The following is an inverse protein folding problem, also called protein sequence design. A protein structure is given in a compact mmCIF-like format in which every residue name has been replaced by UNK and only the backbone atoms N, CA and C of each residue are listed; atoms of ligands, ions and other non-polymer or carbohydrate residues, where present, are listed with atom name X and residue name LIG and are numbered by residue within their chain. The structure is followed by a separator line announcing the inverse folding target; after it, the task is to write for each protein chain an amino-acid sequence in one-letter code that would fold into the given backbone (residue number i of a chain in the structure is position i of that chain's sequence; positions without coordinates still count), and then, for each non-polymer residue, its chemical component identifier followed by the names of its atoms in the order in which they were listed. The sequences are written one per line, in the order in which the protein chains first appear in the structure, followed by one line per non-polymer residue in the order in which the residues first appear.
data_IF_316085837482
#
_entry.id   IF_316085837482
#
_cell.length_a   1.000
_cell.length_b   1.000
_cell.length_c   1.000
_cell.angle_alpha   90.00
_cell.angle_beta   90.00
_cell.angle_gamma   90.00
#
_symmetry.space_group_name_H-M   'P 1'
#
loop_
_entity.id
_entity.type
_entity.pdbx_description
1 polymer ?
#
# COMPACT_ATOMS: atom_id res chain seq x y z
N UNK A 1 26.48 -1.58 6.78
CA UNK A 1 25.27 -1.50 5.90
C UNK A 1 25.66 -0.82 4.55
N UNK A 2 25.85 -1.87 3.75
CA UNK A 2 26.24 -1.54 2.31
C UNK A 2 24.69 -1.43 1.66
N UNK A 3 24.56 0.06 1.56
CA UNK A 3 24.04 0.41 0.42
C UNK A 3 23.98 0.03 -0.87
N UNK A 4 23.46 -1.21 -1.22
CA UNK A 4 23.29 -1.43 -2.65
C UNK A 4 22.20 -0.53 -3.26
N UNK A 5 23.04 0.57 -4.43
CA UNK A 5 22.03 1.54 -5.43
C UNK A 5 21.88 0.59 -6.01
N UNK A 6 20.28 0.66 -6.63
CA UNK A 6 19.46 0.47 -7.50
C UNK A 6 20.27 1.22 -8.48
N UNK A 7 21.04 0.52 -9.89
CA UNK A 7 21.52 1.20 -10.61
C UNK A 7 20.63 1.70 -12.15
N UNK A 8 19.19 1.74 -11.83
CA UNK A 8 18.46 2.31 -12.76
C UNK A 8 17.56 3.49 -12.91
N UNK A 9 18.68 4.45 -12.24
CA UNK A 9 17.75 5.77 -12.38
C UNK A 9 18.53 6.73 -13.22
N UNK A 10 18.35 7.72 -13.69
CA UNK A 10 18.83 9.18 -14.25
C UNK A 10 19.21 10.12 -13.07
N UNK A 11 20.28 10.84 -13.01
CA UNK A 11 20.60 11.86 -12.19
C UNK A 11 20.08 12.67 -12.78
N UNK A 12 20.01 13.27 -13.96
CA UNK A 12 19.84 14.41 -14.89
C UNK A 12 19.06 14.14 -15.92
N UNK A 13 17.80 13.68 -16.16
CA UNK A 13 17.11 13.21 -17.60
C UNK A 13 17.41 14.18 -18.81
N UNK A 14 18.40 13.96 -19.30
CA UNK A 14 18.66 14.60 -20.85
C UNK A 14 17.09 14.82 -21.64
N UNK A 15 16.68 15.74 -22.64
CA UNK A 15 15.59 15.33 -23.72
C UNK A 15 15.53 14.46 -24.38
N UNK A 16 14.54 14.01 -24.57
CA UNK A 16 14.19 12.50 -25.33
C UNK A 16 13.23 13.12 -26.23
N UNK A 17 13.47 12.73 -27.71
CA UNK A 17 13.14 13.35 -28.87
C UNK A 17 12.33 12.01 -29.16
N UNK A 18 11.16 12.38 -28.77
CA UNK A 18 9.95 10.77 -29.04
C UNK A 18 9.99 10.49 -30.43
N UNK A 19 9.86 11.34 -31.03
CA UNK A 19 9.48 11.50 -32.49
C UNK A 19 10.56 10.74 -33.37
N UNK A 20 11.36 10.98 -33.39
CA UNK A 20 12.62 10.39 -33.45
C UNK A 20 13.16 9.23 -32.92
N UNK A 21 12.62 8.67 -31.82
CA UNK A 21 12.82 7.51 -31.09
C UNK A 21 11.35 6.88 -31.85
N UNK A 22 10.12 7.41 -31.98
CA UNK A 22 9.12 6.55 -32.61
C UNK A 22 9.11 6.46 -34.13
N UNK A 23 10.02 7.09 -34.76
CA UNK A 23 10.63 7.15 -36.35
C UNK A 23 11.21 6.15 -36.40
N UNK A 24 12.25 5.87 -35.75
CA UNK A 24 13.05 4.73 -35.63
C UNK A 24 12.31 3.16 -35.33
N UNK A 25 11.65 3.51 -34.48
CA UNK A 25 10.90 1.98 -34.00
C UNK A 25 9.93 1.88 -34.97
N UNK A 26 8.99 2.52 -35.78
CA UNK A 26 8.45 2.23 -36.98
C UNK A 26 9.40 1.75 -38.03
N UNK A 27 10.20 1.69 -38.39
CA UNK A 27 11.51 1.28 -39.36
C UNK A 27 11.68 -0.20 -39.28
N UNK A 28 11.33 -0.73 -37.80
CA UNK A 28 11.23 -2.29 -37.57
C UNK A 28 10.42 -3.13 -38.19
N UNK A 29 9.21 -1.94 -38.30
CA UNK A 29 8.18 -3.02 -38.93
C UNK A 29 7.08 -3.70 -37.97
N UNK A 30 7.34 -2.82 -37.44
CA UNK A 30 6.31 -3.13 -36.25
C UNK A 30 4.71 -2.37 -35.93
N UNK A 31 3.79 -3.03 -35.38
CA UNK A 31 2.40 -2.52 -35.64
C UNK A 31 1.99 -1.49 -34.88
N UNK A 32 1.87 -0.23 -35.18
CA UNK A 32 2.11 0.52 -34.37
C UNK A 32 0.82 0.96 -33.50
N UNK A 33 0.06 0.48 -33.70
CA UNK A 33 -1.48 -0.06 -32.77
C UNK A 33 -1.10 -0.59 -31.65
N UNK A 34 -0.20 -1.40 -31.51
CA UNK A 34 0.12 -2.56 -30.46
C UNK A 34 1.32 -1.50 -29.62
N UNK A 35 1.66 -1.11 -29.73
CA UNK A 35 3.04 -0.19 -28.73
C UNK A 35 2.25 0.77 -27.74
N UNK A 36 0.96 1.79 -28.10
CA UNK A 36 0.39 2.89 -27.88
C UNK A 36 1.30 3.57 -27.17
N UNK A 37 2.10 4.28 -28.50
CA UNK A 37 3.40 4.46 -28.18
C UNK A 37 3.19 6.46 -27.12
N UNK A 38 2.37 6.75 -27.79
CA UNK A 38 1.43 8.10 -27.69
C UNK A 38 1.14 8.47 -25.95
N UNK A 39 0.49 7.13 -25.44
CA UNK A 39 0.11 7.18 -24.13
C UNK A 39 0.68 6.69 -22.84
N UNK A 40 2.07 5.96 -23.54
CA UNK A 40 2.55 5.19 -22.50
C UNK A 40 3.98 4.98 -22.70
N UNK A 41 4.53 5.90 -23.70
CA UNK A 41 6.01 5.55 -24.16
C UNK A 41 6.65 6.13 -22.63
N UNK A 42 5.99 7.09 -21.84
CA UNK A 42 6.96 7.36 -20.74
C UNK A 42 6.69 6.26 -19.28
N UNK A 43 5.30 5.62 -19.09
CA UNK A 43 5.42 4.63 -18.37
C UNK A 43 5.97 3.29 -18.36
N UNK A 44 6.45 3.05 -19.68
CA UNK A 44 6.95 2.14 -20.07
C UNK A 44 8.51 2.37 -20.51
N UNK A 45 9.51 3.25 -20.18
CA UNK A 45 10.88 3.17 -20.13
C UNK A 45 11.18 2.88 -18.38
N UNK A 46 12.43 2.17 -18.73
CA UNK A 46 13.02 2.33 -17.35
C UNK A 46 14.52 2.86 -17.79
N UNK A 47 15.26 3.88 -17.00
CA UNK A 47 16.76 4.65 -17.06
C UNK A 47 17.56 3.17 -16.66
N UNK A 48 18.70 2.86 -17.77
CA UNK A 48 19.70 2.75 -17.75
C UNK A 48 21.19 3.50 -16.83
N UNK A 49 20.56 4.84 -17.44
CA UNK A 49 21.40 5.53 -16.77
C UNK A 49 21.10 6.56 -17.68
N UNK A 50 21.69 8.34 -17.44
CA UNK A 50 21.17 9.23 -18.15
C UNK A 50 21.77 9.62 -19.49
N UNK A 51 21.92 8.36 -19.88
CA UNK A 51 22.29 8.29 -21.55
C UNK A 51 21.60 6.81 -22.04
N UNK A 52 21.10 6.47 -21.09
CA UNK A 52 20.42 5.00 -22.36
C UNK A 52 18.99 4.45 -21.41
N UNK A 53 18.00 4.43 -22.06
CA UNK A 53 16.71 3.74 -21.96
C UNK A 53 16.55 2.09 -22.22
N UNK A 54 15.99 1.67 -21.46
CA UNK A 54 15.59 0.80 -22.00
C UNK A 54 13.46 1.07 -22.34
N UNK A 55 12.97 1.04 -23.26
CA UNK A 55 12.23 0.71 -23.66
C UNK A 55 11.03 -0.53 -23.79
N UNK A 56 10.27 -0.94 -22.69
CA UNK A 56 8.78 -1.87 -22.92
C UNK A 56 7.73 -1.65 -23.38
N UNK A 57 7.05 -1.52 -24.45
CA UNK A 57 5.72 -1.21 -24.70
C UNK A 57 4.82 -1.79 -24.03
N UNK A 58 3.98 -1.38 -23.09
CA UNK A 58 2.88 -1.77 -22.54
C UNK A 58 2.28 -2.98 -23.59
N UNK A 59 1.44 -4.16 -23.30
CA UNK A 59 0.98 -4.75 -24.07
C UNK A 59 2.21 -5.91 -25.18
N UNK A 60 3.03 -5.52 -25.01
CA UNK A 60 4.40 -6.24 -26.19
C UNK A 60 5.42 -6.70 -25.07
N UNK A 61 6.04 -7.48 -25.48
CA UNK A 61 7.34 -8.19 -25.34
C UNK A 61 8.23 -7.88 -25.95
N UNK A 62 8.93 -6.39 -26.56
CA UNK A 62 9.22 -5.98 -27.29
C UNK A 62 10.29 -4.78 -26.15
N UNK A 63 11.81 -5.22 -26.80
CA UNK A 63 12.54 -4.44 -25.55
C UNK A 63 13.73 -3.68 -27.17
N UNK A 64 13.17 -2.24 -26.70
CA UNK A 64 14.11 -1.45 -27.08
C UNK A 64 15.55 -0.94 -25.96
N UNK A 65 16.97 -1.12 -26.33
CA UNK A 65 17.46 -0.07 -26.18
C UNK A 65 17.70 1.19 -26.71
N UNK A 66 17.67 2.59 -25.89
CA UNK A 66 17.41 3.64 -26.24
C UNK A 66 18.50 4.46 -25.92
N UNK A 67 19.31 4.81 -26.92
CA UNK A 67 21.02 5.94 -26.49
C UNK A 67 20.39 7.31 -26.76
N UNK A 68 20.46 7.64 -25.63
CA UNK A 68 19.85 9.24 -25.38
C UNK A 68 21.18 10.22 -26.05
N UNK A 69 20.60 11.27 -26.56
CA UNK A 69 21.65 12.12 -27.51
C UNK A 69 21.12 13.23 -28.14
N UNK A 70 21.45 13.99 -28.67
CA UNK A 70 20.89 15.26 -29.79
C UNK A 70 20.44 14.22 -31.17
N UNK A 71 20.79 12.95 -31.26
CA UNK A 71 20.30 12.50 -32.02
C UNK A 71 20.23 10.71 -31.55
N UNK A 72 19.28 10.93 -31.05
CA UNK A 72 18.97 9.36 -29.88
C UNK A 72 18.89 8.01 -30.83
N UNK A 73 19.58 6.80 -30.58
CA UNK A 73 19.18 6.03 -31.70
C UNK A 73 18.78 4.77 -30.65
N UNK A 74 17.67 4.14 -31.29
CA UNK A 74 17.67 2.83 -31.23
C UNK A 74 17.82 1.71 -31.45
N UNK A 75 17.84 0.40 -30.41
CA UNK A 75 18.00 -0.80 -30.82
C UNK A 75 16.90 -1.53 -30.86
N UNK A 76 16.20 -2.41 -31.12
CA UNK A 76 15.05 -3.64 -31.39
C UNK A 76 16.42 -4.87 -30.41
N UNK A 77 15.74 -5.18 -29.43
CA UNK A 77 17.10 -6.08 -28.87
C UNK A 77 16.42 -7.16 -28.45
N UNK A 78 14.85 -7.53 -28.82
CA UNK A 78 14.76 -8.38 -27.99
C UNK A 78 13.72 -9.19 -29.43
N UNK A 79 13.92 -10.75 -29.58
CA UNK A 79 13.65 -11.38 -30.65
C UNK A 79 12.11 -11.95 -30.81
N UNK A 80 11.42 -12.17 -29.75
CA UNK A 80 9.97 -13.25 -29.20
C UNK A 80 8.62 -11.94 -29.38
N UNK A 81 8.42 -12.26 -29.64
CA UNK A 81 6.28 -12.12 -30.28
C UNK A 81 5.30 -12.30 -29.35
N UNK A 82 5.52 -13.50 -28.74
CA UNK A 82 4.20 -13.88 -27.99
C UNK A 82 4.10 -14.42 -26.72
N UNK A 83 3.78 -13.57 -25.68
CA UNK A 83 2.92 -13.48 -24.65
C UNK A 83 1.83 -12.82 -24.15
N UNK A 84 0.58 -13.69 -23.61
CA UNK A 84 -0.13 -13.42 -23.40
C UNK A 84 -0.83 -12.15 -22.24
N UNK A 85 0.23 -11.98 -21.35
CA UNK A 85 0.26 -11.06 -20.23
C UNK A 85 0.97 -9.76 -20.02
N UNK A 86 0.89 -8.59 -21.40
CA UNK A 86 1.81 -8.18 -21.04
C UNK A 86 1.65 -6.33 -20.61
N UNK A 87 0.11 -6.31 -20.29
CA UNK A 87 -0.65 -5.17 -19.86
C UNK A 87 -0.34 -4.65 -18.48
N UNK A 88 0.27 -3.49 -17.98
CA UNK A 88 0.54 -3.04 -16.63
C UNK A 88 1.50 -4.17 -15.67
N UNK A 89 2.38 -4.13 -16.14
CA UNK A 89 3.68 -4.94 -15.51
C UNK A 89 4.33 -3.74 -14.91
N UNK A 90 5.09 -4.40 -13.69
CA UNK A 90 6.23 -3.33 -13.27
C UNK A 90 7.67 -3.84 -13.63
N UNK A 91 7.85 -2.60 -14.63
CA UNK A 91 8.97 -3.07 -15.40
C UNK A 91 9.90 -2.48 -14.57
N UNK A 92 11.57 -3.11 -14.17
CA UNK A 92 12.69 -2.01 -13.69
C UNK A 92 13.95 -2.71 -14.05
N UNK A 93 15.12 -2.21 -13.14
CA UNK A 93 16.33 -2.80 -13.52
C UNK A 93 17.07 -3.18 -11.71
N UNK A 94 17.48 -4.01 -11.82
CA UNK A 94 18.27 -4.41 -10.80
C UNK A 94 19.36 -5.13 -11.20
N UNK A 95 20.76 -5.12 -10.30
CA UNK A 95 21.90 -5.11 -11.23
C UNK A 95 21.92 -5.36 -12.40
N UNK A 96 21.55 -4.33 -13.11
CA UNK A 96 21.75 -4.02 -14.89
C UNK A 96 21.15 -5.04 -15.64
N UNK A 97 20.03 -6.09 -14.91
CA UNK A 97 19.32 -6.73 -15.88
C UNK A 97 18.01 -6.38 -15.75
N UNK A 98 16.98 -5.88 -17.00
CA UNK A 98 15.60 -5.96 -16.94
C UNK A 98 14.73 -6.97 -16.35
N UNK A 99 14.23 -6.85 -15.29
CA UNK A 99 13.07 -7.24 -15.23
C UNK A 99 11.16 -6.49 -15.26
N UNK A 100 10.36 -7.52 -15.48
CA UNK A 100 9.03 -7.30 -15.75
C UNK A 100 8.43 -8.08 -14.32
N UNK A 101 7.69 -7.67 -13.31
CA UNK A 101 6.87 -8.52 -12.30
C UNK A 101 5.04 -8.16 -12.94
N UNK A 102 4.52 -8.89 -12.33
CA UNK A 102 3.19 -9.35 -12.60
C UNK A 102 3.02 -9.46 -14.22
N UNK A 103 1.42 -8.97 -14.50
CA UNK A 103 0.79 -8.46 -15.54
C UNK A 103 -0.50 -9.12 -15.74
N UNK A 104 -1.20 -8.73 -16.50
CA UNK A 104 -2.44 -8.66 -17.29
C UNK A 104 -2.94 -9.03 -18.26
N UNK A 105 -3.47 -9.93 -18.91
CA UNK A 105 -4.07 -10.51 -20.42
C UNK A 105 -5.53 -9.96 -20.19
N UNK A 106 -6.22 -10.11 -21.50
CA UNK A 106 -7.27 -10.73 -21.85
C UNK A 106 -8.28 -10.96 -20.78
N UNK A 107 -8.03 -12.24 -20.74
CA UNK A 107 -8.54 -13.27 -19.29
C UNK A 107 -8.20 -13.77 -18.45
N UNK A 108 -6.56 -13.39 -18.45
CA UNK A 108 -5.75 -14.21 -16.98
C UNK A 108 -4.82 -12.91 -16.79
N UNK A 109 -3.99 -13.20 -15.64
CA UNK A 109 -2.90 -12.60 -15.37
C UNK A 109 -1.90 -13.43 -15.12
N UNK A 110 -0.45 -13.13 -15.57
CA UNK A 110 0.69 -13.56 -14.68
C UNK A 110 1.25 -12.83 -13.28
N UNK A 111 1.20 -13.90 -12.63
CA UNK A 111 1.83 -13.25 -11.17
C UNK A 111 3.21 -13.63 -11.05
N UNK A 112 4.14 -13.59 -12.34
CA UNK A 112 5.17 -14.54 -12.06
C UNK A 112 6.29 -13.18 -12.21
N UNK A 113 7.75 -13.29 -11.85
CA UNK A 113 9.12 -12.79 -12.31
C UNK A 113 9.35 -13.42 -13.54
N UNK A 114 9.45 -12.58 -14.27
CA UNK A 114 10.53 -12.80 -15.37
C UNK A 114 11.87 -11.20 -15.56
N UNK A 115 12.61 -12.52 -16.31
CA UNK A 115 13.92 -11.14 -16.28
C UNK A 115 14.16 -11.08 -18.00
N UNK A 116 14.45 -10.17 -18.71
CA UNK A 116 15.13 -9.86 -20.22
C UNK A 116 16.69 -10.59 -20.02
N UNK A 117 17.11 -11.85 -20.35
CA UNK A 117 17.97 -12.62 -20.88
C UNK A 117 18.97 -11.67 -22.17
N UNK A 118 20.11 -10.74 -22.19
CA UNK A 118 20.73 -10.67 -22.79
C UNK A 118 21.43 -11.50 -24.03
N UNK A 119 21.96 -12.53 -23.53
CA UNK A 119 22.70 -12.97 -24.68
C UNK A 119 21.28 -13.68 -25.70
N UNK A 120 20.32 -14.69 -24.96
CA UNK A 120 19.27 -15.12 -25.80
C UNK A 120 18.37 -14.38 -26.23
N UNK A 121 18.31 -13.01 -26.05
CA UNK A 121 17.47 -11.98 -26.44
C UNK A 121 15.77 -12.35 -25.82
N UNK A 122 16.07 -12.62 -24.87
CA UNK A 122 14.41 -13.61 -24.94
C UNK A 122 14.20 -13.27 -22.85
N UNK A 123 12.87 -13.32 -22.90
CA UNK A 123 12.44 -12.97 -21.29
C UNK A 123 12.47 -14.44 -20.78
N UNK A 124 13.01 -14.38 -19.56
CA UNK A 124 13.24 -15.84 -19.32
C UNK A 124 12.35 -15.74 -17.54
N UNK A 125 11.68 -16.78 -17.45
CA UNK A 125 11.12 -16.61 -16.07
C UNK A 125 12.05 -17.14 -14.70
N UNK A 126 11.89 -16.05 -13.73
CA UNK A 126 12.61 -16.26 -12.72
C UNK A 126 11.65 -17.18 -11.47
N UNK A 127 12.87 -17.81 -10.91
CA UNK A 127 12.02 -18.63 -9.96
C UNK A 127 12.36 -18.61 -8.53
N UNK A 128 10.81 -17.76 -7.64
CA UNK A 128 10.82 -17.36 -6.59
C UNK A 128 10.46 -18.51 -5.93
N UNK A 129 11.77 -18.76 -4.67
CA UNK A 129 11.73 -19.68 -3.67
C UNK A 129 10.43 -19.62 -2.62
N UNK A 130 9.77 -20.19 -2.20
CA UNK A 130 8.43 -19.92 -1.36
C UNK A 130 7.46 -19.13 -1.52
N UNK A 131 7.71 -18.52 -3.24
CA UNK A 131 6.56 -18.40 -3.74
C UNK A 131 4.89 -18.68 -3.07
N UNK A 132 3.73 -18.23 -3.52
CA UNK A 132 2.84 -19.17 -3.16
C UNK A 132 2.11 -19.94 -4.15
N UNK A 133 1.54 -20.79 -4.84
CA UNK A 133 1.21 -21.94 -5.35
C UNK A 133 -0.02 -21.56 -6.35
N UNK A 134 -1.31 -20.85 -5.52
CA UNK A 134 -2.47 -20.36 -5.31
C UNK A 134 -2.52 -18.86 -5.83
N UNK A 135 -1.27 -18.24 -6.27
CA UNK A 135 -1.43 -16.69 -6.65
C UNK A 135 -1.83 -16.49 -7.84
N UNK A 136 -3.14 -15.51 -7.72
CA UNK A 136 -4.06 -15.46 -9.15
C UNK A 136 -3.41 -14.24 -9.90
N UNK A 137 -3.27 -13.21 -9.41
CA UNK A 137 -2.53 -12.02 -9.92
C UNK A 137 -1.97 -11.28 -8.67
N UNK A 138 -0.74 -10.33 -9.54
CA UNK A 138 0.62 -9.23 -8.55
C UNK A 138 -0.95 -8.06 -8.59
N UNK A 139 -1.44 -7.51 -7.79
CA UNK A 139 -2.34 -6.28 -7.36
C UNK A 139 -1.76 -5.23 -7.23
N UNK A 140 -0.55 -5.04 -6.43
CA UNK A 140 0.27 -3.64 -6.13
C UNK A 140 1.54 -4.23 -6.24
N UNK A 141 2.55 -3.38 -6.33
CA UNK A 141 4.07 -3.81 -6.36
C UNK A 141 4.91 -2.72 -6.33
N UNK A 142 5.75 -2.56 -5.49
CA UNK A 142 6.56 -1.17 -5.62
C UNK A 142 8.13 -2.09 -5.33
N UNK A 143 9.19 -1.14 -5.67
CA UNK A 143 11.01 -1.66 -5.41
C UNK A 143 11.41 -0.58 -4.14
N UNK A 144 11.94 -1.52 -3.31
CA UNK A 144 12.85 -0.43 -2.50
C UNK A 144 13.98 -1.33 -2.04
N UNK A 145 15.20 -0.85 -2.15
CA UNK A 145 16.45 -1.37 -2.10
C UNK A 145 16.43 -2.58 -2.99
N UNK A 146 16.45 -3.99 -2.40
CA UNK A 146 17.05 -4.86 -2.87
C UNK A 146 15.48 -5.98 -2.83
N UNK A 147 14.10 -5.25 -2.70
CA UNK A 147 12.91 -5.87 -2.59
C UNK A 147 12.36 -5.31 -3.12
N UNK A 148 11.70 -6.16 -3.94
CA UNK A 148 9.78 -5.78 -4.49
C UNK A 148 8.88 -6.45 -3.20
N UNK A 149 8.35 -4.80 -2.92
CA UNK A 149 6.71 -4.92 -2.23
C UNK A 149 5.85 -5.67 -2.54
N UNK A 150 5.28 -6.49 -2.17
CA UNK A 150 4.04 -6.82 -3.00
C UNK A 150 2.75 -7.28 -2.41
N UNK A 151 1.56 -7.02 -3.01
CA UNK A 151 0.18 -7.43 -2.54
C UNK A 151 -0.33 -8.52 -3.38
N UNK A 152 -0.35 -9.73 -2.96
CA UNK A 152 -0.64 -10.93 -4.34
C UNK A 152 -2.55 -11.06 -3.36
N UNK A 153 -2.89 -11.48 -4.79
CA UNK A 153 -4.34 -11.91 -5.02
C UNK A 153 -4.49 -13.75 -5.26
N UNK A 154 -5.26 -14.25 -4.52
CA UNK A 154 -4.98 -15.49 -4.56
C UNK A 154 -6.63 -16.56 -4.92
N UNK A 155 -6.50 -17.57 -5.69
CA UNK A 155 -7.51 -18.33 -5.81
C UNK A 155 -8.29 -18.21 -4.54
N UNK A 156 -9.69 -18.37 -4.27
CA UNK A 156 -10.51 -18.95 -3.29
C UNK A 156 -10.61 -20.59 -3.56
N UNK A 157 -10.26 -21.17 -2.04
CA UNK A 157 -11.08 -22.59 -1.88
C UNK A 157 -12.55 -23.22 -2.10
N UNK A 158 -13.01 -21.87 -2.61
CA UNK A 158 -14.46 -22.05 -3.07
C UNK A 158 -15.21 -21.06 -4.42
N UNK A 159 -14.60 -21.83 -5.15
CA UNK A 159 -15.19 -21.46 -6.19
C UNK A 159 -16.78 -21.93 -6.54
N UNK A 160 -17.20 -21.99 -5.68
CA UNK A 160 -18.75 -21.98 -6.27
C UNK A 160 -19.57 -21.03 -6.64
N UNK A 161 -20.35 -21.39 -8.02
CA UNK A 161 -21.23 -20.36 -9.04
C UNK A 161 -21.75 -19.17 -8.42
N UNK A 162 -21.67 -19.11 -7.11
CA UNK A 162 -22.30 -17.36 -6.93
C UNK A 162 -20.93 -16.53 -6.68
N UNK A 163 -21.16 -15.60 -7.71
CA UNK A 163 -20.19 -14.36 -7.59
C UNK A 163 -19.08 -13.61 -6.22
N UNK A 164 -17.82 -14.82 -6.22
CA UNK A 164 -17.39 -14.80 -4.91
C UNK A 164 -17.01 -13.27 -4.55
N UNK A 165 -17.43 -12.83 -3.02
CA UNK A 165 -17.35 -11.54 -3.07
C UNK A 165 -16.24 -11.33 -1.96
N UNK A 166 -15.70 -12.17 -1.79
CA UNK A 166 -14.17 -11.64 -1.16
C UNK A 166 -12.91 -12.75 -1.89
N UNK A 167 -12.35 -11.63 -1.80
CA UNK A 167 -10.91 -11.76 -1.91
C UNK A 167 -10.16 -12.02 -1.27
N UNK A 168 -8.85 -13.34 -1.03
CA UNK A 168 -8.01 -13.65 -0.71
C UNK A 168 -6.75 -12.97 -1.21
N UNK A 169 -6.16 -12.26 -0.10
CA UNK A 169 -4.93 -11.23 -0.24
C UNK A 169 -3.87 -11.73 0.57
N UNK A 170 -2.60 -11.63 0.07
CA UNK A 170 -1.57 -11.79 0.97
C UNK A 170 -0.59 -10.56 0.64
N UNK A 171 0.36 -9.66 1.88
CA UNK A 171 1.70 -8.87 1.98
C UNK A 171 2.51 -9.36 1.87
N UNK A 172 3.66 -9.05 1.54
CA UNK A 172 5.47 -9.80 1.44
C UNK A 172 6.07 -9.05 0.92
N UNK A 173 7.05 -9.37 0.90
CA UNK A 173 8.42 -9.03 0.00
C UNK A 173 9.03 -10.12 -0.58
N UNK A 174 9.65 -10.02 -1.88
CA UNK A 174 10.45 -10.93 -2.56
C UNK A 174 11.90 -10.22 -2.44
N UNK A 175 13.05 -10.91 -1.72
CA UNK A 175 14.30 -10.33 -2.02
C UNK A 175 14.95 -10.90 -3.13
N UNK A 176 15.24 -9.65 -4.15
CA UNK A 176 15.78 -10.08 -5.24
C UNK A 176 17.46 -10.14 -5.14
N UNK A 177 17.97 -10.49 -4.16
CA UNK A 177 19.36 -11.14 -4.19
C UNK A 177 18.91 -12.78 -4.26
N UNK A 178 18.63 -13.15 -3.69
CA UNK A 178 17.96 -14.46 -2.90
C UNK A 178 16.84 -15.10 -3.74
N UNK A 179 16.00 -14.40 -4.44
CA UNK A 179 15.39 -14.38 -4.96
C UNK A 179 13.74 -15.50 -3.87
N UNK A 180 13.47 -15.16 -3.23
CA UNK A 180 12.92 -15.70 -2.17
C UNK A 180 11.92 -14.82 -1.51
N UNK A 181 11.01 -15.37 -1.33
CA UNK A 181 9.51 -14.72 -1.00
C UNK A 181 9.46 -14.60 0.74
N UNK A 182 8.78 -14.06 1.43
CA UNK A 182 8.82 -13.55 2.71
C UNK A 182 7.21 -13.17 2.97
N UNK A 183 6.29 -13.76 3.48
CA UNK A 183 4.98 -12.80 3.87
C UNK A 183 4.64 -12.60 4.78
N UNK A 184 4.48 -11.20 4.97
CA UNK A 184 3.70 -10.47 6.41
C UNK A 184 2.83 -10.53 6.60
N UNK A 185 1.53 -10.79 5.53
CA UNK A 185 0.22 -10.52 6.45
C UNK A 185 -0.57 -11.74 5.64
N UNK A 186 -1.75 -12.04 5.92
CA UNK A 186 -2.43 -12.28 4.98
C UNK A 186 -3.93 -12.17 5.67
N UNK A 187 -5.12 -11.60 4.52
CA UNK A 187 -5.99 -11.39 4.83
C UNK A 187 -7.13 -11.33 3.80
N UNK A 188 -8.61 -11.50 4.21
CA UNK A 188 -9.59 -11.43 3.58
C UNK A 188 -10.57 -10.11 2.93
N UNK A 189 -10.59 -9.69 1.76
CA UNK A 189 -11.48 -8.49 2.09
C UNK A 189 -12.68 -8.11 0.78
N UNK A 190 -14.11 -7.84 1.23
CA UNK A 190 -15.46 -8.33 0.55
C UNK A 190 -15.37 -7.27 -0.63
N UNK A 191 -16.62 -7.89 -1.82
CA UNK A 191 -16.51 -7.37 -2.96
C UNK A 191 -17.59 -6.12 -3.19
N UNK A 192 -18.46 -5.74 -2.64
CA UNK A 192 -19.08 -4.44 -2.35
C UNK A 192 -18.31 -3.05 -2.90
N UNK A 193 -16.69 -3.11 -1.73
CA UNK A 193 -16.14 -2.16 -2.02
C UNK A 193 -15.28 -2.07 -3.56
N UNK A 194 -15.82 -3.47 -4.40
CA UNK A 194 -14.50 -3.84 -5.43
C UNK A 194 -15.55 -3.41 -6.63
N UNK A 195 -16.39 -3.35 -6.91
CA UNK A 195 -17.88 -2.60 -7.94
C UNK A 195 -17.30 -1.61 -8.23
N UNK A 196 -16.71 -0.44 -7.51
CA UNK A 196 -16.53 0.59 -7.78
C UNK A 196 -15.10 1.41 -7.78
N UNK A 197 -14.36 0.48 -6.92
CA UNK A 197 -13.47 0.87 -6.42
C UNK A 197 -11.67 0.13 -6.25
N UNK A 198 -11.66 -0.89 -7.65
CA UNK A 198 -10.34 -1.68 -7.63
C UNK A 198 -9.06 -1.18 -7.53
N UNK A 199 -8.66 0.27 -7.59
CA UNK A 199 -8.31 1.56 -7.06
C UNK A 199 -7.96 1.72 -6.10
N UNK A 200 -8.45 0.80 -5.22
CA UNK A 200 -8.13 1.51 -3.65
C UNK A 200 -7.15 0.13 -2.87
N UNK A 201 -7.08 -0.72 -4.07
CA UNK A 201 -5.77 -2.06 -3.11
C UNK A 201 -4.61 -1.70 -3.81
N UNK A 202 -4.33 -1.08 -4.64
CA UNK A 202 -2.88 -0.31 -5.24
C UNK A 202 -3.26 0.77 -5.87
N UNK A 203 -2.12 1.00 -6.76
CA UNK A 203 -2.15 2.07 -7.68
C UNK A 203 -1.80 1.46 -9.11
N UNK A 204 -2.54 2.28 -10.27
CA UNK A 204 -2.52 1.88 -11.49
C UNK A 204 -0.70 2.60 -11.93
N UNK A 205 0.10 2.15 -12.54
CA UNK A 205 1.32 2.71 -13.20
C UNK A 205 1.12 3.87 -13.38
N UNK A 206 0.41 4.43 -14.45
CA UNK A 206 -0.29 5.65 -15.12
C UNK A 206 0.35 5.94 -16.76
N UNK A 207 0.23 6.99 -17.01
CA UNK A 207 1.08 7.26 -18.06
C UNK A 207 2.22 7.89 -18.14
N UNK A 208 2.75 7.89 -17.33
CA UNK A 208 4.07 8.53 -16.48
C UNK A 208 4.85 7.50 -15.52
N UNK A 209 6.35 7.58 -15.39
CA UNK A 209 6.55 6.78 -14.24
C UNK A 209 7.91 7.57 -14.35
N UNK A 210 8.40 8.02 -12.83
CA UNK A 210 10.06 7.81 -12.66
C UNK A 210 9.89 7.56 -11.78
N UNK A 211 10.86 6.23 -11.37
CA UNK A 211 11.55 5.77 -10.41
C UNK A 211 13.01 5.94 -9.52
N UNK A 212 12.87 6.00 -8.21
CA UNK A 212 13.75 6.35 -7.89
C UNK A 212 14.33 5.59 -6.59
N UNK A 213 15.25 6.02 -5.55
CA UNK A 213 15.23 5.27 -5.11
C UNK A 213 14.27 4.85 -3.22
N UNK A 214 13.98 5.96 -3.13
CA UNK A 214 13.18 5.99 -1.93
C UNK A 214 11.76 6.89 -2.27
N UNK A 215 11.56 6.96 -3.62
CA UNK A 215 10.24 7.36 -4.35
C UNK A 215 10.11 7.27 -5.89
N UNK A 216 9.02 6.74 -6.13
CA UNK A 216 8.22 6.97 -7.65
C UNK A 216 7.30 7.98 -7.95
N UNK A 217 7.82 8.47 -9.10
CA UNK A 217 6.43 9.61 -9.54
C UNK A 217 5.67 8.98 -10.22
N UNK A 218 4.43 8.99 -10.46
CA UNK A 218 3.57 8.67 -11.36
C UNK A 218 2.84 9.75 -11.88
N UNK A 219 2.38 10.01 -13.38
CA UNK A 219 1.57 10.61 -13.98
C UNK A 219 0.22 9.87 -14.67
N UNK A 220 -0.67 10.54 -14.23
CA UNK A 220 -1.87 10.30 -15.18
C UNK A 220 -2.96 11.16 -15.87
N UNK A 221 -3.54 10.93 -16.88
CA UNK A 221 -4.39 11.67 -17.95
C UNK A 221 -5.76 11.31 -17.24
N UNK A 222 -6.52 11.86 -16.60
CA UNK A 222 -7.59 12.33 -16.27
C UNK A 222 -8.73 12.34 -17.33
N UNK A 223 -9.95 12.20 -16.75
CA UNK A 223 -11.07 12.14 -17.92
C UNK A 223 -11.33 13.26 -18.67
N UNK A 224 -11.06 14.80 -18.21
CA UNK A 224 -10.84 16.05 -19.50
C UNK A 224 -9.25 16.48 -19.90
N UNK A 225 -8.91 15.26 -19.94
CA UNK A 225 -7.21 15.30 -20.43
C UNK A 225 -5.85 15.90 -19.67
N UNK A 226 -6.81 16.35 -18.07
CA UNK A 226 -5.92 17.24 -16.98
C UNK A 226 -4.78 16.05 -16.84
N UNK A 227 -3.46 16.58 -16.55
CA UNK A 227 -2.52 15.45 -16.21
C UNK A 227 -2.50 15.85 -14.68
N UNK A 228 -1.99 14.68 -14.37
CA UNK A 228 -2.12 14.71 -12.76
C UNK A 228 -0.72 13.95 -12.23
N UNK A 229 0.47 14.51 -11.65
CA UNK A 229 1.35 13.73 -10.77
C UNK A 229 0.68 13.20 -9.41
N UNK A 230 1.62 12.24 -9.10
CA UNK A 230 1.60 11.42 -7.44
C UNK A 230 2.71 10.84 -7.39
N UNK A 231 2.80 11.20 -5.96
CA UNK A 231 4.02 10.38 -5.36
C UNK A 231 3.88 8.91 -4.67
N UNK A 232 4.67 8.23 -4.89
CA UNK A 232 4.95 6.82 -3.71
C UNK A 232 6.03 7.26 -2.92
N UNK A 233 5.79 7.29 -1.46
CA UNK A 233 7.12 7.40 -0.61
C UNK A 233 7.25 5.22 -0.52
N UNK A 234 8.12 5.18 -0.85
CA UNK A 234 8.26 3.53 -1.09
C UNK A 234 9.03 3.37 0.74
N UNK A 235 9.20 3.78 1.48
CA UNK A 235 9.53 3.43 2.58
C UNK A 235 8.39 3.27 3.39
N UNK A 236 7.11 4.62 3.70
CA UNK A 236 5.91 4.49 4.11
C UNK A 236 5.09 4.19 3.42
N UNK A 237 5.18 3.65 2.50
CA UNK A 237 4.10 2.93 1.26
C UNK A 237 2.82 3.67 1.15
N UNK A 238 3.37 5.47 1.12
CA UNK A 238 2.39 5.90 1.26
C UNK A 238 2.10 6.79 -0.30
N UNK A 239 0.68 7.05 -1.03
CA UNK A 239 0.76 7.57 -2.27
C UNK A 239 -0.42 8.43 -2.38
N UNK A 240 0.56 9.68 -2.86
CA UNK A 240 0.33 11.08 -2.16
C UNK A 240 0.24 12.02 -3.73
N UNK A 241 -0.80 13.06 -3.65
CA UNK A 241 -0.74 14.34 -4.05
C UNK A 241 -0.80 15.59 -3.44
N UNK A 242 0.30 16.38 -4.10
CA UNK A 242 -0.02 17.83 -3.44
C UNK A 242 -0.52 18.83 -4.30
N UNK A 243 -0.55 20.11 -3.44
CA UNK A 243 -0.85 21.38 -4.63
C UNK A 243 0.42 21.65 -5.56
N UNK A 244 1.51 21.62 -5.17
CA UNK A 244 3.00 21.73 -5.87
C UNK A 244 3.09 21.09 -6.84
N UNK A 245 2.60 19.36 -6.75
CA UNK A 245 2.38 18.77 -7.59
C UNK A 245 1.36 18.87 -9.19
N UNK A 246 0.36 19.61 -8.68
CA UNK A 246 -0.61 19.66 -9.51
C UNK A 246 -0.81 21.36 -10.36
N UNK A 247 0.73 22.17 -10.03
CA UNK A 247 1.61 23.12 -10.52
C UNK A 247 1.87 22.59 -12.11
N UNK A 248 2.55 21.24 -12.26
CA UNK A 248 3.44 20.96 -13.20
C UNK A 248 2.35 20.67 -14.36
N UNK A 249 3.10 20.51 -15.51
CA UNK A 249 2.69 20.30 -16.71
C UNK A 249 2.49 18.59 -17.47
N UNK A 250 2.12 18.26 -18.38
CA UNK A 250 2.65 16.94 -19.07
C UNK A 250 3.95 17.06 -19.26
N UNK A 251 4.77 16.07 -19.11
CA UNK A 251 5.83 15.85 -20.03
C UNK A 251 5.71 15.31 -21.69
N UNK A 252 6.68 15.76 -22.06
CA UNK A 252 6.42 15.48 -23.41
C UNK A 252 7.84 15.24 -23.96
N UNK A 253 8.94 14.71 -23.47
CA UNK A 253 10.26 14.29 -23.12
C UNK A 253 11.23 16.00 -23.60
N UNK A 254 11.29 16.94 -24.10
CA UNK A 254 11.49 18.39 -23.76
C UNK A 254 11.68 18.40 -22.01
N UNK A 255 10.16 19.24 -21.98
CA UNK A 255 9.41 18.97 -20.93
C UNK A 255 9.87 17.57 -19.73
N UNK A 256 10.14 17.60 -18.55
CA UNK A 256 10.24 16.40 -17.81
C UNK A 256 10.54 16.35 -16.92
N UNK A 257 9.72 15.68 -15.98
CA UNK A 257 10.06 15.40 -14.44
C UNK A 257 10.15 14.50 -13.45
N UNK A 258 11.38 14.67 -12.73
CA UNK A 258 12.00 13.79 -12.23
C UNK A 258 11.85 13.58 -10.94
N UNK A 259 12.68 12.93 -10.02
CA UNK A 259 12.95 12.44 -8.54
C UNK A 259 14.21 12.25 -8.31
N UNK A 260 14.87 13.35 -7.67
CA UNK A 260 16.02 13.38 -6.86
C UNK A 260 16.05 13.02 -5.56
N UNK A 261 16.57 12.03 -4.66
CA UNK A 261 16.46 12.35 -3.41
C UNK A 261 15.10 12.38 -3.03
N UNK A 262 14.92 13.35 -2.15
CA UNK A 262 13.45 14.11 -1.87
C UNK A 262 13.09 15.47 -2.54
N UNK A 263 13.64 15.74 -3.67
CA UNK A 263 13.29 16.55 -4.52
C UNK A 263 12.39 15.97 -6.09
N UNK A 264 11.30 16.59 -6.21
CA UNK A 264 10.77 16.71 -7.38
C UNK A 264 11.55 18.15 -8.19
N UNK A 265 12.03 17.79 -9.26
CA UNK A 265 12.51 18.63 -10.51
C UNK A 265 12.07 18.23 -11.70
N UNK A 266 11.71 19.33 -12.18
CA UNK A 266 11.02 19.89 -13.69
C UNK A 266 11.63 20.68 -14.21
N UNK A 267 11.68 20.21 -15.63
CA UNK A 267 12.87 20.78 -16.56
C UNK A 267 11.88 21.31 -17.63
N UNK A 268 12.07 22.64 -18.25
CA UNK A 268 10.87 23.45 -19.40
C UNK A 268 11.32 22.91 -20.61
N UNK A 269 10.82 23.76 -21.05
CA UNK A 269 11.28 23.55 -22.79
C UNK A 269 12.48 23.90 -23.35
N UNK A 270 12.78 25.21 -22.90
CA UNK A 270 13.83 25.86 -22.06
C UNK A 270 14.87 25.18 -22.02
N UNK A 271 14.71 24.22 -21.35
CA UNK A 271 16.54 23.74 -20.40
C UNK A 271 15.84 24.28 -19.27
N UNK A 272 15.91 25.21 -18.50
CA UNK A 272 15.73 26.34 -17.20
C UNK A 272 15.07 24.76 -16.18
N UNK A 273 15.63 24.57 -15.01
CA UNK A 273 15.00 23.64 -14.01
C UNK A 273 14.32 23.77 -12.67
N UNK A 274 13.52 23.91 -12.27
CA UNK A 274 12.40 24.27 -10.75
C UNK A 274 12.90 23.31 -9.82
N UNK A 275 12.59 23.39 -8.64
CA UNK A 275 12.71 21.74 -8.05
C UNK A 275 12.21 22.58 -6.59
N UNK A 276 11.38 21.47 -6.05
CA UNK A 276 10.83 21.33 -4.61
C UNK A 276 11.09 20.07 -4.09
N UNK A 277 10.53 20.57 -2.71
CA UNK A 277 10.72 18.95 -2.11
C UNK A 277 8.90 17.79 -2.04
N UNK A 278 9.67 16.79 -2.15
CA UNK A 278 8.34 15.94 -2.39
C UNK A 278 7.41 16.43 -1.71
N UNK A 279 7.34 16.60 -0.82
CA UNK A 279 5.98 17.37 0.88
C UNK A 279 5.56 18.97 0.57
N UNK A 280 6.59 19.41 -0.57
CA UNK A 280 5.86 20.91 -0.51
C UNK A 280 4.37 21.16 -0.87
N UNK A 281 3.85 21.90 -0.36
CA UNK A 281 2.34 22.20 -0.64
C UNK A 281 1.40 21.14 0.35
N UNK A 282 0.51 21.63 0.14
CA UNK A 282 -1.14 20.81 0.58
C UNK A 282 -1.02 19.36 0.57
N UNK A 283 -1.56 18.42 0.72
CA UNK A 283 -1.60 17.32 0.59
C UNK A 283 -3.18 16.93 0.28
N UNK A 284 -3.39 17.00 -0.78
CA UNK A 284 -4.60 16.52 -1.39
C UNK A 284 -5.49 15.55 -1.04
N UNK A 285 -4.51 14.35 -1.29
CA UNK A 285 -5.15 13.08 -1.80
C UNK A 285 -3.68 12.31 -0.85
N UNK A 286 -3.90 10.85 -0.27
CA UNK A 286 -2.57 10.18 0.42
C UNK A 286 -3.80 9.14 0.86
N UNK A 287 -3.05 7.90 0.62
CA UNK A 287 -3.21 6.74 0.67
C UNK A 287 -2.38 5.86 1.00
N UNK A 288 -2.09 5.49 2.14
CA UNK A 288 -1.40 4.83 3.28
C UNK A 288 -1.64 2.52 2.99
N UNK A 289 -0.77 2.72 1.80
CA UNK A 289 -0.87 1.43 1.76
C UNK A 289 -0.66 -0.02 2.36
N UNK A 290 0.86 0.34 3.34
CA UNK A 290 1.38 -0.32 4.49
C UNK A 290 0.14 -0.58 5.47
N UNK A 291 -0.65 0.36 5.94
CA UNK A 291 -1.54 0.30 6.88
C UNK A 291 -2.65 -0.17 6.46
N UNK A 292 -3.00 -0.19 4.42
CA UNK A 292 -4.40 -1.03 4.45
C UNK A 292 -3.84 -2.75 4.20
N UNK A 293 -2.54 -3.08 4.37
CA UNK A 293 -2.03 -4.42 4.09
C UNK A 293 -1.90 -4.88 5.72
N UNK A 294 -1.63 -4.05 6.33
CA UNK A 294 -1.64 -4.74 8.16
C UNK A 294 -2.35 -5.55 8.28
N UNK A 295 -2.33 -6.66 9.21
CA UNK A 295 -3.53 -7.08 9.94
C UNK A 295 -3.96 -5.93 10.85
N UNK A 296 -5.56 -6.26 10.65
CA UNK A 296 -6.39 -5.79 11.67
C UNK A 296 -6.54 -5.92 13.39
N UNK A 297 -5.08 -5.86 14.15
CA UNK A 297 -5.40 -6.04 15.35
C UNK A 297 -6.85 -5.97 15.70
N UNK A 298 -7.81 -6.94 16.39
CA UNK A 298 -8.76 -6.85 17.13
C UNK A 298 -8.55 -5.90 17.98
N UNK A 299 -9.03 -4.63 17.56
CA UNK A 299 -8.82 -3.45 18.93
C UNK A 299 -9.95 -3.95 19.42
N UNK A 300 -9.97 -4.96 20.89
CA UNK A 300 -10.95 -5.06 21.55
C UNK A 300 -11.63 -3.20 22.04
N UNK A 301 -12.47 -3.03 22.11
CA UNK A 301 -12.94 -1.93 21.92
C UNK A 301 -13.30 -2.01 23.44
N UNK A 302 -12.49 -0.19 23.77
CA UNK A 302 -12.36 0.10 25.32
C UNK A 302 -13.76 -0.57 25.59
N UNK A 303 -14.83 0.16 24.97
CA UNK A 303 -16.41 0.03 25.76
C UNK A 303 -16.63 -1.65 26.07
N UNK A 304 -16.01 -2.70 25.31
CA UNK A 304 -15.92 -4.13 25.77
C UNK A 304 -15.40 -4.46 26.93
N UNK A 305 -14.06 -3.75 27.09
CA UNK A 305 -13.44 -3.93 28.71
C UNK A 305 -14.24 -3.12 30.07
N UNK A 306 -15.01 -1.73 29.67
CA UNK A 306 -15.56 -1.44 30.33
C UNK A 306 -16.99 -2.24 30.60
N UNK A 307 -17.84 -2.62 29.74
CA UNK A 307 -18.76 -3.53 30.46
C UNK A 307 -18.51 -4.82 30.65
N UNK A 308 -17.05 -5.61 30.58
CA UNK A 308 -17.05 -6.92 31.54
C UNK A 308 -16.65 -5.89 32.94
N UNK A 309 -15.88 -5.10 33.20
CA UNK A 309 -15.54 -4.15 34.50
C UNK A 309 -17.04 -4.05 35.27
N UNK A 310 -17.78 -3.30 34.77
CA UNK A 310 -19.32 -3.29 34.95
C UNK A 310 -20.09 -4.52 35.54
N UNK A 311 -20.13 -5.67 34.77
CA UNK A 311 -20.51 -6.65 35.13
C UNK A 311 -20.23 -7.26 36.26
N UNK A 312 -18.50 -7.15 36.87
CA UNK A 312 -17.91 -7.63 37.92
C UNK A 312 -18.30 -6.90 38.76
N UNK A 313 -18.50 -5.79 38.83
CA UNK A 313 -19.00 -4.60 40.16
C UNK A 313 -20.42 -4.85 40.30
N UNK A 314 -21.61 -5.31 39.25
CA UNK A 314 -22.93 -5.51 39.83
C UNK A 314 -22.74 -7.17 40.37
N UNK A 315 -21.67 -7.75 39.85
CA UNK A 315 -21.51 -9.27 40.69
C UNK A 315 -21.01 -9.07 41.92
N UNK A 316 -19.90 -8.66 41.97
CA UNK A 316 -19.75 -8.06 43.49
C UNK A 316 -20.94 -7.45 44.35
N UNK A 317 -21.14 -6.68 43.77
CA UNK A 317 -22.67 -6.05 44.62
C UNK A 317 -23.79 -6.75 44.81
N UNK A 318 -23.67 -7.66 44.39
CA UNK A 318 -24.97 -8.79 44.42
C UNK A 318 -24.17 -9.72 45.52
N UNK A 319 -23.52 -10.31 45.45
CA UNK A 319 -22.75 -11.35 46.19
C UNK A 319 -22.98 -10.35 48.07
N UNK A 320 -22.66 -8.69 47.89
CA UNK A 320 -22.56 -8.50 49.22
C UNK A 320 -23.93 -7.97 49.87
N UNK A 321 -24.73 -7.96 48.79
CA UNK A 321 -26.45 -8.27 49.37
C UNK A 321 -26.95 -9.42 49.49
N UNK A 322 -26.97 -10.21 48.79
CA UNK A 322 -27.10 -11.94 49.62
C UNK A 322 -26.59 -12.15 50.76
N UNK A 323 -24.98 -11.64 50.84
CA UNK A 323 -24.04 -11.87 52.30
C UNK A 323 -25.14 -11.35 53.45
N UNK A 324 -25.27 -9.99 52.94
CA UNK A 324 -25.96 -9.03 54.18
C UNK A 324 -27.25 -9.28 54.22
N UNK A 325 -28.03 -10.14 53.27
CA UNK A 325 -29.55 -10.31 53.61
C UNK A 325 -29.82 -11.89 54.12
N UNK A 326 -28.64 -12.67 54.13
CA UNK A 326 -28.58 -13.87 54.80
C UNK A 326 -27.92 -14.16 55.96
N UNK A 327 -26.97 -12.75 56.52
CA UNK A 327 -26.68 -12.28 57.95
C UNK A 327 -28.00 -11.87 58.17
N UNK A 328 -28.51 -10.88 58.22
CA UNK A 328 -29.69 -10.75 58.84
C UNK A 328 -30.92 -11.72 58.69
N UNK A 329 -31.19 -12.78 57.99
CA UNK A 329 -31.98 -13.75 58.52
C UNK A 329 -31.76 -15.13 59.23
N UNK A 330 -30.51 -14.91 59.54
CA UNK A 330 -29.68 -16.15 60.63
C UNK A 330 -29.69 -15.55 61.89
N UNK A 331 -29.89 -14.28 61.95
CA UNK A 331 -30.01 -13.68 63.86
C UNK A 331 -31.54 -14.41 64.17
N UNK A 332 -31.13 -14.71 65.01
CA UNK A 332 -32.43 -15.13 66.41
C UNK A 332 -33.14 -14.07 66.35
N UNK A 333 -34.50 -14.00 65.87
CA UNK A 333 -35.77 -13.01 65.53
C UNK A 333 -35.79 -11.88 66.79
N UNK A 334 -35.64 -12.55 68.28
CA UNK A 334 -35.11 -11.39 69.57
C UNK A 334 -33.90 -10.57 69.51
N UNK A 335 -32.83 -11.15 68.44
CA UNK A 335 -31.91 -10.30 68.34
C UNK A 335 -31.91 -9.07 67.21
N UNK A 336 -32.26 -9.43 66.01
CA UNK A 336 -32.98 -9.18 65.05
C UNK A 336 -33.71 -7.95 65.55
N UNK A 337 -34.54 -7.59 66.03
CA UNK A 337 -35.44 -6.54 66.77
C UNK A 337 -34.88 -6.12 67.93
N UNK A 338 -33.84 -6.19 68.24
CA UNK A 338 -33.11 -5.61 69.21
C UNK A 338 -32.23 -4.53 68.52
N UNK A 339 -31.61 -5.10 67.50
CA UNK A 339 -30.54 -4.09 66.74
C UNK A 339 -31.42 -3.48 66.30
N UNK A 340 -32.55 -3.61 65.37
CA UNK A 340 -33.42 -2.49 64.78
C UNK A 340 -33.75 -1.45 65.62
N UNK A 341 -33.97 -1.98 66.69
CA UNK A 341 -34.43 -0.65 67.92
C UNK A 341 -33.45 -0.10 68.09
N UNK A 342 -31.84 -0.39 68.27
CA UNK A 342 -30.71 0.00 68.45
C UNK A 342 -30.60 1.47 67.50
N UNK A 343 -30.39 0.54 66.38
CA UNK A 343 -30.01 1.52 65.28
C UNK A 343 -31.38 2.79 64.79
N UNK A 344 -32.56 2.36 64.95
CA UNK A 344 -33.52 3.37 65.15
C UNK A 344 -33.04 4.74 66.82
N UNK A 345 -32.91 4.26 67.45
CA UNK A 345 -32.85 4.97 68.34
C UNK A 345 -31.56 5.83 68.23
N UNK A 346 -30.76 5.15 67.31
CA UNK A 346 -29.29 6.37 66.80
C UNK A 346 -29.26 6.61 65.70
N UNK A 347 -30.03 6.87 65.23
CA UNK A 347 -30.64 7.06 63.44
C UNK A 347 -30.31 8.72 63.63
N UNK A 348 -30.54 9.48 64.45
CA UNK A 348 -30.85 10.81 64.66
C UNK A 348 -29.19 11.52 65.44
N UNK A 349 -28.61 10.41 65.93
CA UNK A 349 -27.32 10.74 66.47
C UNK A 349 -25.80 10.32 65.33
N UNK A 350 -26.14 10.04 64.15
CA UNK A 350 -25.22 9.24 63.02
C UNK A 350 -24.18 10.45 62.81
N UNK A 351 -24.33 11.54 62.95
CA UNK A 351 -23.65 12.59 62.37
C UNK A 351 -22.87 13.15 63.52
N UNK A 352 -23.58 13.30 64.79
CA UNK A 352 -23.19 14.38 66.15
C UNK A 352 -22.01 13.64 67.17
N UNK A 353 -21.24 14.13 67.57
CA UNK A 353 -20.27 13.05 68.70
C UNK A 353 -21.76 13.40 70.26
N UNK A 354 -21.44 12.38 70.48
CA UNK A 354 -22.83 12.46 71.93
C UNK A 354 -21.92 11.82 73.03
N UNK A 355 -22.36 12.55 74.19
CA UNK A 355 -21.29 12.04 75.57
C UNK A 355 -22.39 10.89 76.01
N UNK A 356 -21.16 10.32 77.29
CA UNK A 356 -22.47 8.96 77.70
C UNK A 356 -23.14 9.25 78.12
N UNK A 357 -23.46 10.16 79.05
CA UNK A 357 -24.51 10.42 79.73
C UNK A 357 -26.27 10.72 79.19
N UNK A 358 -25.83 10.99 77.82
CA UNK A 358 -27.03 11.25 76.79
C UNK A 358 -27.19 9.83 76.06
N UNK A 359 -26.22 9.35 75.86
CA UNK A 359 -26.11 7.43 75.55
C UNK A 359 -27.09 6.83 76.16
N UNK A 360 -26.23 6.86 77.35
CA UNK A 360 -27.50 5.53 78.61
C UNK A 360 -28.89 6.64 78.97
N UNK A 361 -28.67 7.65 78.95
CA UNK A 361 -30.69 8.51 79.09
C UNK A 361 -31.71 7.44 77.47
N UNK A 362 -30.44 7.91 76.32
CA UNK A 362 -31.36 7.18 74.93
C UNK A 362 -31.49 5.80 74.90
N UNK A 363 -30.79 5.01 76.16
CA UNK A 363 -31.46 3.55 76.46
C UNK A 363 -32.00 3.15 77.89
N UNK A 364 -32.32 4.30 78.62
CA UNK A 364 -32.78 4.11 79.90
C UNK A 364 -32.03 2.94 80.71
N UNK A 365 -30.39 3.25 80.66
CA UNK A 365 -29.54 2.46 81.28
C UNK A 365 -28.33 3.15 82.39
#
# INVERSE_FOLDING_TARGET
MSWHIFNGFSQNPKAIDTLEIHNQIKSFGINEKILDFKNHFFSDIVYKNDSTLYYNPNSTLYVFKISLGDNPRVFKISEELDWSHSYNRHLFLFNDVLYSYGGIGLFNAFPGLIYFDYPSKKWVKKKIKNYPFDVKKVLNSWIIGNKIMVLLNHFSEFETSKIDTQMQLSFGEIDLEKFEYTQTNSFKKTSPELLFKQYNLGFFRGNYIYDSDLYSLHGYIEEYGDFRYRILDKVLGSFKSTTKLDELSSVDGFSYVYIKDSRVYYRDHSGNIESFDVNSGESILSKEYYELYKPKTKNISPYYIVSILIIICLLIFYVIRIKKVNTLKNLPGTLAQEILIIENKLKDQKSNTISKEKLDELFGI
#
